data_IF_658204487079
#
_entry.id   IF_658204487079
#
_cell.length_a   1.000
_cell.length_b   1.000
_cell.length_c   1.000
_cell.angle_alpha   90.00
_cell.angle_beta   90.00
_cell.angle_gamma   90.00
#
_symmetry.space_group_name_H-M   'P 1'
#
loop_
_entity.id
_entity.type
_entity.pdbx_description
1 polymer ?
#
# COMPACT_ATOMS: atom_id res chain seq x y z
N UNK A 1 -12.52 14.09 -7.25
CA UNK A 1 -12.81 13.65 -5.86
C UNK A 1 -11.95 14.95 -5.38
N UNK A 2 -12.21 15.46 -4.26
CA UNK A 2 -11.67 17.03 -3.44
C UNK A 2 -10.34 16.30 -2.55
N UNK A 3 -9.55 16.49 -1.98
CA UNK A 3 -8.55 16.13 -0.75
C UNK A 3 -9.89 16.29 0.10
N UNK A 4 -9.22 15.38 1.15
CA UNK A 4 -10.24 15.00 2.13
C UNK A 4 -9.69 15.73 2.78
N UNK A 5 -8.00 16.27 3.25
CA UNK A 5 -7.35 16.66 4.14
C UNK A 5 -6.59 17.80 3.60
N UNK A 6 -6.06 18.26 3.95
CA UNK A 6 -5.06 19.88 3.52
C UNK A 6 -4.53 20.26 4.57
N UNK A 7 -3.29 19.58 4.81
CA UNK A 7 -2.42 19.34 5.84
C UNK A 7 -0.99 19.87 5.23
N UNK A 8 -0.18 20.61 6.09
CA UNK A 8 1.35 20.40 5.38
C UNK A 8 1.65 19.46 5.53
N UNK A 9 3.18 19.00 4.67
CA UNK A 9 3.69 17.38 4.92
C UNK A 9 3.82 17.11 6.54
N UNK A 10 4.86 18.45 7.14
CA UNK A 10 5.20 18.08 8.59
C UNK A 10 4.31 17.38 9.35
N UNK A 11 2.98 17.90 9.34
CA UNK A 11 1.17 17.86 10.13
C UNK A 11 0.91 16.21 9.46
N UNK A 12 1.20 15.77 7.96
CA UNK A 12 0.59 14.72 7.87
C UNK A 12 1.57 13.79 8.42
N UNK A 13 2.84 13.69 8.32
CA UNK A 13 4.12 13.22 8.77
C UNK A 13 3.83 12.49 10.71
N UNK A 14 3.46 14.05 11.06
CA UNK A 14 2.99 13.66 12.95
C UNK A 14 1.92 12.82 12.92
N UNK A 15 0.83 12.51 12.11
CA UNK A 15 -0.37 12.00 12.10
C UNK A 15 0.06 11.00 11.73
N UNK A 16 0.88 10.07 10.77
CA UNK A 16 1.40 9.29 10.44
C UNK A 16 2.25 8.14 11.68
N UNK A 17 3.04 9.11 11.98
CA UNK A 17 4.22 8.67 13.37
C UNK A 17 3.55 8.91 14.38
N UNK A 18 2.30 8.97 14.84
CA UNK A 18 1.38 9.18 16.11
C UNK A 18 0.43 7.45 15.89
N UNK A 19 0.05 7.43 14.66
CA UNK A 19 -0.61 6.10 14.51
C UNK A 19 -0.04 4.85 13.47
N UNK A 20 1.02 4.88 13.48
CA UNK A 20 2.11 4.42 13.03
C UNK A 20 1.73 2.31 12.71
N UNK A 21 1.98 2.24 14.27
CA UNK A 21 1.59 0.82 14.82
C UNK A 21 0.26 0.51 14.20
N UNK A 22 -0.58 1.32 14.29
CA UNK A 22 -2.22 0.59 13.70
C UNK A 22 -2.33 0.60 12.19
N UNK A 23 -1.59 1.41 11.65
CA UNK A 23 -1.17 1.39 10.36
C UNK A 23 -1.05 0.50 9.76
N UNK A 24 0.55 -0.55 10.28
CA UNK A 24 1.15 -1.36 9.94
C UNK A 24 0.10 -2.48 10.72
N UNK A 25 -0.65 -2.88 11.61
CA UNK A 25 -1.30 -3.55 12.25
C UNK A 25 -2.55 -3.96 11.30
N UNK A 26 -3.29 -2.86 10.37
CA UNK A 26 -4.17 -2.40 9.31
C UNK A 26 -3.62 -3.56 8.68
N UNK A 27 -2.33 -3.03 7.86
CA UNK A 27 -1.87 -3.41 6.73
C UNK A 27 -1.44 -5.13 6.67
N UNK A 28 -1.10 -5.65 8.04
CA UNK A 28 -0.57 -6.80 8.29
C UNK A 28 -2.25 -7.70 8.52
N UNK A 29 -2.75 -7.54 8.90
CA UNK A 29 -4.23 -8.17 9.39
C UNK A 29 -5.05 -8.23 7.56
N UNK A 30 -4.40 -7.03 6.32
CA UNK A 30 -5.18 -7.46 5.19
C UNK A 30 -4.64 -8.24 4.74
N UNK A 31 -2.97 -8.52 5.37
CA UNK A 31 -2.57 -9.92 4.22
C UNK A 31 -2.96 -11.22 4.89
N UNK A 32 -3.88 -10.99 5.66
CA UNK A 32 -4.06 -12.57 6.39
C UNK A 32 -3.47 -12.62 7.78
N UNK A 33 -2.05 -12.23 8.63
CA UNK A 33 -1.64 -12.08 9.20
C UNK A 33 -2.53 -12.19 10.12
N UNK A 34 -2.89 -13.21 11.26
CA UNK A 34 -2.97 -13.49 12.67
C UNK A 34 -2.56 -12.64 13.68
N UNK A 35 -2.77 -11.75 13.52
CA UNK A 35 -1.98 -10.91 14.91
C UNK A 35 -3.01 -9.58 15.32
N UNK A 36 -2.77 -9.60 17.15
CA UNK A 36 -3.67 -8.16 17.88
C UNK A 36 -2.40 -6.95 17.54
N UNK A 37 -3.34 -5.62 17.75
CA UNK A 37 -2.83 -4.94 17.92
C UNK A 37 -1.63 -4.38 18.95
N UNK A 38 -1.81 -4.94 19.90
CA UNK A 38 -0.82 -5.08 21.33
C UNK A 38 1.05 -5.83 20.65
N UNK A 39 0.41 -6.83 20.08
CA UNK A 39 1.57 -8.08 19.23
C UNK A 39 2.11 -7.41 18.25
N UNK A 40 1.77 -6.00 17.22
CA UNK A 40 2.26 -5.54 16.99
C UNK A 40 2.80 -4.49 17.24
N UNK A 41 2.56 -3.83 18.39
CA UNK A 41 2.99 -2.87 19.03
C UNK A 41 4.24 -3.30 19.86
N UNK A 42 4.50 -4.73 20.33
CA UNK A 42 5.34 -5.24 20.49
C UNK A 42 6.62 -5.47 19.94
N UNK A 43 5.92 -6.38 18.46
CA UNK A 43 7.08 -6.13 17.56
C UNK A 43 7.57 -4.43 17.00
N UNK A 44 7.03 -4.06 16.98
CA UNK A 44 7.43 -2.53 16.43
C UNK A 44 8.39 -1.85 17.26
N UNK A 45 8.01 -2.28 18.69
CA UNK A 45 9.42 -2.03 19.69
C UNK A 45 10.47 -2.43 19.73
N UNK A 46 10.45 -3.94 19.01
CA UNK A 46 11.43 -5.01 19.39
C UNK A 46 11.12 -6.32 20.24
N UNK A 47 10.34 -6.27 20.54
CA UNK A 47 10.02 -7.33 21.35
C UNK A 47 9.73 -8.64 20.41
N UNK A 48 9.65 -9.75 21.75
CA UNK A 48 9.23 -11.25 21.44
C UNK A 48 7.98 -11.09 21.25
N UNK A 49 7.09 -11.76 20.20
CA UNK A 49 5.87 -12.41 20.53
C UNK A 49 5.57 -13.85 19.78
N UNK A 50 4.68 -14.26 20.91
CA UNK A 50 4.65 -15.71 20.26
C UNK A 50 3.63 -16.36 19.56
N UNK A 51 3.83 -17.02 18.76
CA UNK A 51 2.50 -17.69 17.86
C UNK A 51 2.58 -17.50 16.71
N UNK A 52 3.37 -16.62 16.02
CA UNK A 52 3.56 -15.78 15.07
C UNK A 52 4.99 -16.54 14.45
N UNK A 53 4.34 -16.74 13.24
CA UNK A 53 5.26 -17.83 12.11
C UNK A 53 6.66 -16.86 12.08
N UNK A 54 8.22 -16.84 11.67
CA UNK A 54 8.95 -16.16 11.07
C UNK A 54 8.78 -15.36 10.21
N UNK A 55 8.00 -15.53 9.36
CA UNK A 55 7.91 -14.80 8.09
C UNK A 55 6.81 -13.96 8.44
N UNK A 56 5.79 -14.07 9.33
CA UNK A 56 4.78 -12.87 10.01
C UNK A 56 5.46 -11.95 10.27
N UNK A 57 6.66 -12.24 11.36
CA UNK A 57 7.37 -11.42 12.19
C UNK A 57 7.98 -10.34 11.23
N UNK A 58 8.83 -10.78 10.13
CA UNK A 58 9.40 -10.08 9.10
C UNK A 58 8.75 -9.45 8.37
N UNK A 59 7.17 -9.83 8.25
CA UNK A 59 6.16 -9.19 7.23
C UNK A 59 6.05 -7.78 8.42
N UNK A 60 5.56 -7.48 9.25
CA UNK A 60 5.42 -6.86 10.23
C UNK A 60 6.49 -6.17 10.61
N UNK A 61 7.85 -5.90 10.25
CA UNK A 61 8.98 -5.71 10.67
C UNK A 61 9.44 -5.36 9.59
N UNK A 62 9.30 -5.44 8.05
CA UNK A 62 9.26 -5.30 6.58
C UNK A 62 8.71 -3.83 6.55
N UNK A 63 7.28 -4.02 6.98
CA UNK A 63 6.07 -2.73 7.30
C UNK A 63 6.91 -1.66 8.14
N UNK A 64 6.85 -2.00 9.18
CA UNK A 64 7.70 -0.66 10.13
C UNK A 64 8.79 -0.01 9.36
N UNK A 65 10.14 -0.93 8.56
CA UNK A 65 10.44 -0.25 7.92
C UNK A 65 10.47 0.65 6.46
N UNK A 66 9.50 0.12 5.83
CA UNK A 66 8.74 0.79 4.66
C UNK A 66 8.18 2.15 5.25
N UNK A 67 7.22 2.10 6.17
CA UNK A 67 7.00 3.14 6.48
C UNK A 67 7.86 4.23 7.08
N UNK A 68 8.86 3.79 7.67
CA UNK A 68 9.78 4.58 7.93
C UNK A 68 10.96 5.22 6.97
N UNK A 69 10.63 4.60 6.14
CA UNK A 69 11.67 5.38 4.67
C UNK A 69 10.77 6.14 4.22
N UNK A 70 9.34 5.76 3.76
CA UNK A 70 8.26 6.91 3.17
C UNK A 70 8.19 8.13 3.95
N UNK A 71 8.39 8.33 5.25
CA UNK A 71 8.31 9.11 6.13
C UNK A 71 9.72 10.09 6.61
N UNK A 72 10.44 9.33 5.98
CA UNK A 72 11.68 10.01 6.51
C UNK A 72 12.23 10.43 5.05
N UNK A 73 11.67 9.94 4.35
CA UNK A 73 12.50 10.76 3.28
C UNK A 73 11.65 11.68 2.08
N UNK A 74 12.00 12.98 2.07
CA UNK A 74 11.71 14.21 1.24
C UNK A 74 12.39 13.99 -0.10
N UNK A 75 12.24 15.39 -1.23
CA UNK A 75 11.78 15.03 -2.74
C UNK A 75 12.08 13.96 -3.45
N UNK A 76 11.77 12.61 -2.96
CA UNK A 76 11.77 11.44 -3.77
C UNK A 76 10.62 11.27 -5.05
N UNK A 77 10.59 11.71 -5.79
CA UNK A 77 9.73 11.45 -7.24
C UNK A 77 9.19 9.94 -6.98
N UNK A 78 7.68 10.31 -7.19
CA UNK A 78 6.96 9.17 -7.24
C UNK A 78 6.44 8.31 -8.63
N UNK A 79 7.83 7.40 -8.56
CA UNK A 79 7.95 6.66 -10.32
C UNK A 79 8.17 5.11 -10.00
N UNK A 80 8.14 4.41 -11.26
CA UNK A 80 8.62 3.10 -11.09
C UNK A 80 10.09 2.77 -10.33
N UNK A 81 11.21 3.57 -10.14
CA UNK A 81 11.78 3.11 -9.61
C UNK A 81 11.80 3.05 -7.56
N UNK A 82 11.08 4.47 -7.41
CA UNK A 82 10.32 4.24 -5.97
C UNK A 82 9.39 3.17 -5.62
N UNK A 83 8.76 2.35 -6.51
CA UNK A 83 7.59 1.18 -6.61
C UNK A 83 8.57 0.68 -6.33
N UNK A 84 10.03 0.28 -7.25
CA UNK A 84 10.53 -1.07 -7.17
C UNK A 84 11.30 -1.40 -5.68
N UNK A 85 11.93 0.30 -5.35
CA UNK A 85 12.29 0.14 -3.76
C UNK A 85 11.45 0.07 -2.82
N UNK A 86 10.06 -0.01 -2.54
CA UNK A 86 9.61 0.02 -1.70
C UNK A 86 9.30 -1.11 -1.82
N UNK A 87 8.91 -2.38 -2.71
CA UNK A 87 8.78 -3.64 -3.12
C UNK A 87 10.39 -4.30 -1.78
N UNK A 88 11.73 -3.87 -2.82
CA UNK A 88 12.46 -4.74 -1.82
C UNK A 88 12.66 -4.42 0.02
N UNK A 89 11.45 -3.55 0.39
CA UNK A 89 11.62 -3.24 1.64
C UNK A 89 10.87 -4.08 2.06
N UNK A 90 9.51 -4.42 1.43
CA UNK A 90 7.81 -4.78 1.93
C UNK A 90 8.07 -6.75 2.18
N UNK A 91 9.41 -6.68 0.68
CA UNK A 91 9.28 -8.36 0.45
C UNK A 91 10.56 -8.82 0.44
N UNK A 92 11.67 -8.21 1.77
CA UNK A 92 12.98 -9.09 2.39
C UNK A 92 13.07 -9.54 3.03
N UNK A 93 13.88 -10.86 2.53
CA UNK A 93 13.58 -12.68 3.14
C UNK A 93 12.17 -12.97 3.15
N UNK A 94 11.08 -12.49 2.07
CA UNK A 94 9.92 -13.09 2.36
C UNK A 94 9.69 -13.90 0.39
N UNK A 95 10.76 -13.59 -0.48
CA UNK A 95 10.83 -13.62 -1.59
C UNK A 95 12.78 -13.78 -1.90
N UNK A 96 12.98 -14.65 -2.74
CA UNK A 96 13.91 -14.78 -3.38
C UNK A 96 15.09 -13.20 -3.68
N UNK A 97 16.32 -13.40 -3.50
CA UNK A 97 16.92 -12.44 -3.75
C UNK A 97 16.75 -11.81 -5.13
N UNK A 98 16.62 -12.98 -6.17
CA UNK A 98 16.35 -12.42 -7.25
C UNK A 98 15.37 -11.62 -7.51
N UNK A 99 14.34 -11.74 -6.84
CA UNK A 99 13.12 -11.11 -6.95
C UNK A 99 13.15 -9.58 -6.76
N UNK A 100 13.54 -9.60 -5.32
CA UNK A 100 13.34 -8.12 -4.41
C UNK A 100 13.42 -6.98 -5.96
N UNK A 101 12.31 -6.07 -5.74
CA UNK A 101 12.15 -4.77 -6.90
C UNK A 101 12.27 -4.92 -8.09
N UNK A 102 11.96 -6.27 -8.69
CA UNK A 102 12.09 -6.54 -9.64
C UNK A 102 10.47 -7.52 -10.15
N UNK A 103 10.38 -7.09 -11.61
CA UNK A 103 9.04 -7.24 -11.86
C UNK A 103 9.06 -8.88 -11.99
N UNK A 104 7.78 -9.54 -12.07
CA UNK A 104 7.78 -11.19 -11.92
C UNK A 104 8.13 -11.37 -13.33
N UNK A 105 8.67 -12.82 -13.58
CA UNK A 105 8.69 -13.49 -14.76
C UNK A 105 7.93 -14.51 -15.12
N UNK A 106 6.82 -15.07 -13.76
CA UNK A 106 6.46 -16.08 -13.46
C UNK A 106 4.97 -15.59 -13.48
N UNK A 107 3.91 -16.46 -13.76
CA UNK A 107 2.51 -16.32 -13.84
C UNK A 107 1.92 -16.20 -12.20
N UNK A 108 1.40 -14.98 -11.66
CA UNK A 108 0.54 -15.19 -10.27
C UNK A 108 -0.89 -15.48 -10.30
N UNK A 109 -1.56 -16.27 -9.30
CA UNK A 109 -2.93 -16.68 -8.95
C UNK A 109 -3.03 -15.44 -7.73
N UNK A 110 -4.60 -14.79 -7.88
CA UNK A 110 -4.91 -14.28 -6.77
C UNK A 110 -6.30 -14.92 -6.20
N UNK A 111 -5.84 -15.27 -5.16
CA UNK A 111 -7.14 -15.30 -4.05
C UNK A 111 -8.17 -14.85 -4.28
N UNK A 112 -9.29 -16.06 -4.13
CA UNK A 112 -11.03 -15.79 -4.35
C UNK A 112 -11.34 -15.17 -5.62
N UNK A 113 -10.91 -15.00 -6.34
CA UNK A 113 -11.29 -14.47 -8.27
C UNK A 113 -10.40 -15.39 -9.13
N UNK A 114 -11.25 -14.98 -10.16
CA UNK A 114 -10.73 -15.81 -11.52
C UNK A 114 -9.88 -14.90 -12.19
N UNK A 115 -9.77 -13.87 -11.79
CA UNK A 115 -9.19 -12.91 -12.65
C UNK A 115 -7.52 -13.59 -12.68
N UNK A 116 -6.88 -13.53 -14.08
CA UNK A 116 -5.47 -13.64 -14.20
C UNK A 116 -5.07 -12.40 -14.54
N UNK A 117 -3.74 -11.93 -13.83
CA UNK A 117 -3.13 -10.90 -14.07
C UNK A 117 -2.61 -11.16 -15.20
N UNK A 118 -2.08 -10.03 -16.00
CA UNK A 118 -1.28 -10.47 -17.48
C UNK A 118 0.34 -10.06 -17.10
N UNK A 119 1.33 -10.75 -17.85
CA UNK A 119 2.48 -10.69 -17.21
C UNK A 119 2.60 -9.19 -17.46
N UNK A 120 3.35 -8.50 -16.41
CA UNK A 120 4.24 -7.36 -16.27
C UNK A 120 5.25 -7.00 -17.78
N UNK A 121 5.24 -5.79 -18.21
CA UNK A 121 6.05 -5.47 -19.00
C UNK A 121 6.71 -4.20 -18.70
N UNK A 122 8.08 -4.03 -18.88
CA UNK A 122 8.46 -2.81 -17.75
C UNK A 122 7.99 -1.19 -18.36
N UNK A 123 8.35 -1.33 -19.84
CA UNK A 123 8.00 0.33 -20.28
C UNK A 123 6.65 -0.08 -20.09
N UNK A 124 5.65 -0.78 -20.48
CA UNK A 124 4.11 0.22 -19.96
C UNK A 124 4.22 0.20 -18.82
N UNK A 125 4.50 -0.34 -17.44
CA UNK A 125 4.68 -0.29 -16.43
C UNK A 125 4.94 1.22 -16.22
N UNK A 126 5.77 2.06 -16.73
CA UNK A 126 6.37 3.20 -16.89
C UNK A 126 5.23 4.25 -17.17
N UNK A 127 5.09 3.82 -18.70
CA UNK A 127 4.26 4.51 -19.45
C UNK A 127 2.28 4.60 -18.37
N UNK A 128 1.90 3.70 -18.13
CA UNK A 128 0.79 3.57 -17.42
C UNK A 128 0.88 4.24 -15.88
N UNK A 129 2.09 4.21 -15.23
CA UNK A 129 2.16 4.76 -13.83
C UNK A 129 2.30 6.30 -13.84
N UNK A 130 3.08 6.79 -15.08
CA UNK A 130 3.64 8.02 -15.62
C UNK A 130 2.54 8.90 -15.71
N UNK A 131 1.16 8.04 -16.87
CA UNK A 131 -0.14 8.64 -17.15
C UNK A 131 -0.97 8.69 -15.79
N UNK A 132 -0.91 8.04 -14.95
CA UNK A 132 -1.74 7.78 -13.50
C UNK A 132 -1.56 9.36 -12.66
N UNK A 133 0.15 9.34 -12.38
CA UNK A 133 0.49 10.28 -11.96
C UNK A 133 0.37 11.62 -12.52
N UNK A 134 0.18 11.79 -13.66
CA UNK A 134 0.45 13.63 -14.19
C UNK A 134 -1.28 13.45 -14.93
N UNK A 135 -2.51 13.24 -14.14
CA UNK A 135 -3.07 14.18 -14.15
C UNK A 135 -3.60 15.03 -13.70
N UNK A 136 -3.50 15.93 -14.32
CA UNK A 136 -3.35 17.08 -13.70
C UNK A 136 -5.15 17.83 -13.26
N UNK A 137 -6.20 17.62 -13.90
CA UNK A 137 -7.22 17.55 -13.45
C UNK A 137 -7.81 16.84 -12.23
N UNK A 138 -6.84 16.02 -11.64
CA UNK A 138 -7.31 15.14 -10.51
C UNK A 138 -6.85 15.59 -9.11
N UNK A 139 -7.48 15.18 -8.00
CA UNK A 139 -6.38 16.07 -6.87
C UNK A 139 -5.39 14.97 -6.31
N UNK A 140 -4.65 15.13 -5.34
CA UNK A 140 -3.22 14.16 -5.00
C UNK A 140 -3.93 12.83 -4.23
N UNK A 141 -5.24 12.99 -3.33
CA UNK A 141 -6.18 11.74 -3.57
C UNK A 141 -6.29 11.06 -3.95
N UNK A 142 -6.96 11.62 -4.99
CA UNK A 142 -7.25 10.78 -6.25
C UNK A 142 -6.26 10.29 -7.03
N UNK A 143 -5.25 10.78 -7.67
CA UNK A 143 -3.99 10.16 -8.13
C UNK A 143 -3.69 8.77 -6.65
N UNK A 144 -3.46 9.10 -5.54
CA UNK A 144 -3.23 8.08 -5.10
C UNK A 144 -4.01 7.06 -4.87
N UNK A 145 -5.15 7.13 -4.53
CA UNK A 145 -6.06 5.92 -5.10
C UNK A 145 -6.51 5.16 -5.80
N UNK A 146 -6.09 6.11 -6.88
CA UNK A 146 -6.10 5.21 -8.21
C UNK A 146 -4.55 4.62 -8.66
N UNK A 147 -3.45 5.04 -8.56
CA UNK A 147 -2.22 4.47 -8.28
C UNK A 147 -2.00 3.59 -7.69
N UNK A 148 -3.10 3.33 -5.74
CA UNK A 148 -2.87 2.00 -5.47
C UNK A 148 -3.62 1.03 -6.24
N UNK A 149 -4.76 1.17 -6.92
CA UNK A 149 -5.70 0.47 -7.13
C UNK A 149 -5.12 -0.27 -8.83
N UNK A 150 -4.34 0.39 -9.47
CA UNK A 150 -3.63 0.37 -10.38
C UNK A 150 -2.19 -0.79 -9.88
N UNK A 151 -1.99 -0.77 -8.99
CA UNK A 151 -0.76 -1.53 -8.66
C UNK A 151 -1.15 -2.62 -8.02
N UNK A 152 -2.25 -2.62 -7.32
CA UNK A 152 -3.11 -3.62 -7.13
C UNK A 152 -3.27 -5.12 -7.93
N UNK A 153 -4.35 -3.92 -9.01
CA UNK A 153 -4.61 -4.87 -10.07
C UNK A 153 -3.36 -5.49 -11.13
N UNK A 154 -2.17 -4.67 -11.23
CA UNK A 154 -1.40 -5.14 -11.96
C UNK A 154 -0.33 -5.96 -11.60
N UNK A 155 -0.49 -6.18 -10.64
CA UNK A 155 0.24 -8.02 -10.06
C UNK A 155 1.37 -7.98 -9.98
N UNK A 156 2.74 -6.94 -10.26
CA UNK A 156 3.80 -6.67 -11.25
C UNK A 156 4.97 -7.83 -10.23
N UNK A 157 4.75 -7.43 -9.45
CA UNK A 157 5.71 -8.28 -8.33
C UNK A 157 5.16 -9.93 -8.04
N UNK A 158 5.81 -11.11 -7.53
CA UNK A 158 5.39 -11.62 -7.50
C UNK A 158 4.95 -12.19 -6.26
N UNK A 159 5.47 -11.50 -5.10
CA UNK A 159 4.37 -11.25 -3.57
C UNK A 159 4.32 -9.36 -3.45
N UNK A 160 4.10 -9.32 -1.91
CA UNK A 160 3.74 -7.50 -1.75
C UNK A 160 3.33 -6.85 -2.43
N UNK A 161 2.66 -7.08 -3.55
CA UNK A 161 1.76 -6.14 -4.08
C UNK A 161 0.71 -5.19 -3.79
N UNK A 162 -0.11 -5.70 -3.08
CA UNK A 162 -1.04 -4.86 -1.87
C UNK A 162 -0.41 -3.75 -1.16
N UNK A 163 0.37 -4.41 -0.51
CA UNK A 163 1.81 -3.39 0.61
C UNK A 163 2.30 -2.40 -0.06
N UNK A 164 3.24 -2.80 -1.08
CA UNK A 164 4.24 -1.66 -1.82
C UNK A 164 2.50 -0.46 -2.49
N UNK A 165 1.36 -1.17 -3.12
CA UNK A 165 0.48 -0.33 -3.53
C UNK A 165 0.20 0.64 -2.52
N UNK A 166 0.13 0.16 -0.92
CA UNK A 166 -0.78 0.88 -0.42
C UNK A 166 0.25 1.85 0.15
N UNK A 167 1.54 1.62 0.34
CA UNK A 167 3.09 2.44 0.51
C UNK A 167 2.99 3.26 -0.22
N UNK A 168 3.28 3.17 -1.72
CA UNK A 168 3.33 3.92 -2.85
C UNK A 168 2.16 4.88 -2.38
N UNK A 169 1.00 4.75 -2.33
CA UNK A 169 0.10 5.95 -2.40
C UNK A 169 -0.12 6.66 -1.34
N UNK A 170 0.24 5.95 -0.10
CA UNK A 170 0.51 7.05 1.32
C UNK A 170 2.15 7.89 1.05
N UNK A 171 2.27 7.31 0.25
CA UNK A 171 3.88 8.72 -0.24
C UNK A 171 3.41 9.56 -1.16
N UNK A 172 2.22 9.35 -1.92
CA UNK A 172 1.74 10.40 -2.33
C UNK A 172 0.60 11.23 -1.67
N UNK A 173 0.31 10.87 -1.00
CA UNK A 173 -0.76 11.83 0.22
C UNK A 173 0.17 12.26 1.18
N UNK A 174 1.33 11.64 1.59
CA UNK A 174 2.01 12.40 2.71
C UNK A 174 2.42 13.65 2.45
N UNK A 175 3.19 13.44 0.96
CA UNK A 175 4.47 14.60 0.40
C UNK A 175 3.02 15.74 0.21
N UNK A 176 1.70 15.16 -0.30
CA UNK A 176 0.72 16.12 -0.23
C UNK A 176 -0.16 16.69 0.74
N UNK A 177 0.05 16.10 2.37
CA UNK A 177 -0.93 16.88 3.14
C UNK A 177 -2.28 16.32 3.10
N UNK A 178 -2.61 14.93 2.38
CA UNK A 178 -3.74 14.57 2.13
C UNK A 178 -4.54 13.12 2.93
N UNK A 179 -3.40 13.44 4.18
CA UNK A 179 -4.25 12.16 5.13
C UNK A 179 -3.51 10.89 5.15
N UNK A 180 -3.82 9.84 5.41
CA UNK A 180 -2.70 8.38 5.43
C UNK A 180 -4.29 7.30 4.94
N UNK A 181 -3.98 7.02 3.77
CA UNK A 181 -5.06 5.62 2.91
C UNK A 181 -4.81 4.36 4.52
N UNK A 182 -5.51 3.97 4.74
CA UNK A 182 -5.52 2.83 5.55
C UNK A 182 -6.88 2.33 5.56
N UNK A 183 -7.02 0.83 5.71
CA UNK A 183 -7.89 -0.14 5.89
C UNK A 183 -8.04 -1.15 6.94
N UNK A 184 -8.68 0.13 7.79
CA UNK A 184 -9.13 -0.56 9.04
C UNK A 184 -10.09 -1.65 9.19
N UNK A 185 -9.63 -2.20 10.16
CA UNK A 185 -10.04 -4.10 10.04
C UNK A 185 -11.81 -4.04 9.91
N UNK A 186 -12.27 -3.44 10.65
CA UNK A 186 -13.79 -2.80 10.12
C UNK A 186 -14.51 -3.68 8.84
N UNK A 187 -13.53 -2.70 8.01
CA UNK A 187 -13.79 -2.31 6.61
C UNK A 187 -12.96 -3.61 5.37
N UNK A 188 -12.25 -4.23 6.12
CA UNK A 188 -11.33 -5.09 5.48
C UNK A 188 -12.43 -6.20 4.71
N UNK A 189 -13.42 -6.90 5.01
CA UNK A 189 -14.66 -7.86 4.80
C UNK A 189 -14.97 -7.06 3.17
N UNK A 190 -15.48 -5.55 3.56
CA UNK A 190 -16.11 -4.97 2.23
C UNK A 190 -15.03 -4.68 1.25
N UNK A 191 -13.69 -4.36 1.71
CA UNK A 191 -13.04 -3.62 0.68
C UNK A 191 -12.45 -4.99 -0.37
N UNK A 192 -12.39 -6.35 0.60
CA UNK A 192 -11.62 -7.73 -0.52
C UNK A 192 -13.20 -7.81 -1.04
N UNK A 193 -14.43 -7.77 -0.86
CA UNK A 193 -15.26 -7.76 -1.80
C UNK A 193 -15.82 -6.99 -2.88
N UNK A 194 -15.17 -5.84 -2.53
CA UNK A 194 -14.98 -4.36 -3.70
C UNK A 194 -13.97 -4.95 -4.69
N UNK A 195 -12.88 -5.59 -4.10
CA UNK A 195 -11.28 -5.36 -5.00
C UNK A 195 -11.86 -6.95 -5.58
N UNK A 196 -12.26 -7.67 -5.19
CA UNK A 196 -12.62 -8.91 -6.20
C UNK A 196 -13.12 -8.57 -7.27
N UNK A 197 -14.66 -8.10 -6.89
CA UNK A 197 -15.58 -7.41 -8.60
C UNK A 197 -14.48 -6.23 -9.07
N UNK A 198 -13.73 -5.60 -8.27
CA UNK A 198 -12.29 -4.78 -9.50
C UNK A 198 -11.47 -5.52 -10.47
N UNK A 199 -11.09 -6.65 -9.85
CA UNK A 199 -9.58 -7.48 -10.52
C UNK A 199 -10.66 -7.98 -11.76
N UNK A 200 -12.25 -8.25 -11.34
CA UNK A 200 -12.85 -8.76 -12.63
C UNK A 200 -13.47 -8.07 -13.72
N UNK A 201 -13.88 -6.96 -12.94
CA UNK A 201 -14.47 -5.84 -14.08
C UNK A 201 -13.34 -5.19 -14.75
N UNK A 202 -12.81 -4.42 -14.07
CA UNK A 202 -11.70 -3.42 -14.23
C UNK A 202 -12.52 -2.31 -13.89
N UNK A 203 -13.66 -1.98 -13.50
CA UNK A 203 -14.27 -0.85 -13.01
C UNK A 203 -13.73 -0.46 -11.72
N UNK A 204 -12.88 0.04 -11.61
CA UNK A 204 -12.48 0.98 -9.82
C UNK A 204 -13.77 1.83 -9.14
N UNK A 205 -14.85 2.37 -9.55
CA UNK A 205 -15.37 3.53 -9.20
C UNK A 205 -15.72 3.29 -7.66
N UNK A 206 -16.40 2.12 -7.54
CA UNK A 206 -17.14 1.09 -6.38
C UNK A 206 -16.06 0.79 -5.39
N UNK A 207 -14.82 0.56 -6.12
CA UNK A 207 -13.94 0.80 -4.53
C UNK A 207 -13.10 2.07 -4.10
N UNK A 208 -12.79 2.63 -5.85
CA UNK A 208 -12.02 4.22 -5.06
C UNK A 208 -13.42 5.11 -4.13
N UNK A 209 -14.34 5.21 -4.68
CA UNK A 209 -15.48 5.90 -3.68
C UNK A 209 -15.68 5.39 -2.22
N UNK A 210 -15.42 3.77 -2.35
CA UNK A 210 -15.29 3.35 -0.81
C UNK A 210 -14.07 3.45 0.21
N UNK A 211 -13.03 3.76 -1.06
CA UNK A 211 -11.26 4.08 -0.14
C UNK A 211 -11.42 5.73 0.26
N UNK A 212 -11.70 6.72 -0.23
CA UNK A 212 -12.56 7.97 -0.28
C UNK A 212 -12.92 7.95 0.87
N UNK A 213 -14.24 7.54 0.90
CA UNK A 213 -15.09 7.61 2.06
C UNK A 213 -14.71 6.99 3.52
N UNK A 214 -14.23 6.01 3.28
CA UNK A 214 -14.11 4.99 4.28
C UNK A 214 -12.69 4.91 4.99
N UNK A 215 -11.35 4.96 4.44
CA UNK A 215 -10.53 4.39 4.40
C UNK A 215 -8.93 5.28 4.27
N UNK A 216 -9.46 6.79 4.33
CA UNK A 216 -8.61 7.89 4.87
C UNK A 216 -8.62 8.54 6.17
N UNK A 217 -7.63 7.96 6.58
CA UNK A 217 -7.52 8.77 8.22
C UNK A 217 -6.17 10.46 8.15
N UNK A 218 -6.84 11.36 9.30
CA UNK A 218 -6.02 12.40 9.02
C UNK A 218 -7.26 13.35 10.33
N UNK A 219 -6.26 14.75 10.45
CA UNK A 219 -7.31 15.70 10.91
C UNK A 219 -7.82 16.75 10.75
N UNK A 220 -8.57 17.35 11.14
CA UNK A 220 -9.09 18.74 10.56
C UNK A 220 -8.33 19.47 11.72
N UNK A 221 -7.82 20.64 10.97
CA UNK A 221 -7.10 21.37 11.49
C UNK A 221 -7.90 23.04 11.49
#
# INVERSE_FOLDING_TARGET
>A
MENKYNLTREQNVFVAKRNIVNYIWNSATLEGIKVTYPETQAIYDGGIVNGLTVDNIIAINNLKYAWQFILETEDIECDYKLLCHIHKLVADKLVLDTDLGKIRTTPVNIGGTSFKPQFPIESQIKEELVEILNQEEKTKTEIAIESMLYIMRRQMFIDGNKRVAMLFANKIMIDNGCGIITIAKEYQEEFYTKLIKYYESGNMLELKNFIYTYCIDGINL
#
